data_IF_396797534932
#
_entry.id   IF_396797534932
#
_cell.length_a   1.000
_cell.length_b   1.000
_cell.length_c   1.000
_cell.angle_alpha   90.00
_cell.angle_beta   90.00
_cell.angle_gamma   90.00
#
_symmetry.space_group_name_H-M   'P 1'
#
loop_
_entity.id
_entity.type
_entity.pdbx_description
1 polymer ?
#
# COMPACT_ATOMS: atom_id res chain seq x y z
N UNK A 1 22.64 -13.40 4.56
CA UNK A 1 21.18 -13.06 3.23
C UNK A 1 20.00 -12.31 3.96
N UNK A 2 19.52 -11.40 4.00
CA UNK A 2 17.77 -11.31 4.82
C UNK A 2 16.97 -11.42 3.60
N UNK A 3 15.89 -13.02 3.72
CA UNK A 3 15.31 -12.97 2.85
C UNK A 3 14.46 -12.63 3.32
N UNK A 4 13.69 -11.20 2.98
CA UNK A 4 12.84 -10.89 3.10
C UNK A 4 11.32 -11.19 2.95
N UNK A 5 10.33 -12.28 3.60
CA UNK A 5 9.50 -12.77 2.94
C UNK A 5 8.83 -11.78 2.88
N UNK A 6 7.88 -11.30 1.67
CA UNK A 6 7.24 -10.67 1.42
C UNK A 6 5.50 -11.41 1.01
N UNK A 7 4.85 -10.56 1.61
CA UNK A 7 3.13 -11.21 2.01
C UNK A 7 2.80 -11.28 0.46
N UNK A 8 1.87 -12.22 0.07
CA UNK A 8 1.10 -11.72 -0.85
C UNK A 8 0.01 -10.63 -1.33
N UNK A 9 0.22 -10.45 -0.47
CA UNK A 9 -0.74 -8.87 -0.33
C UNK A 9 -0.05 -7.80 -1.06
N UNK A 10 1.42 -7.92 0.07
CA UNK A 10 2.04 -6.97 -0.51
C UNK A 10 2.72 -6.78 -1.78
N UNK A 11 3.04 -7.74 -2.37
CA UNK A 11 3.22 -8.73 -3.68
C UNK A 11 1.91 -7.90 -4.93
N UNK A 12 0.83 -7.89 -4.22
CA UNK A 12 -0.01 -7.48 -4.90
C UNK A 12 0.00 -5.70 -5.20
N UNK A 13 -0.01 -5.20 -3.95
CA UNK A 13 0.51 -3.88 -3.87
C UNK A 13 1.36 -3.56 -4.48
N UNK A 14 2.36 -3.83 -4.84
CA UNK A 14 3.77 -3.62 -5.63
C UNK A 14 3.23 -3.52 -7.19
N UNK A 15 3.06 -4.25 -7.43
CA UNK A 15 2.21 -4.51 -8.29
C UNK A 15 1.50 -3.48 -9.41
N UNK A 16 0.44 -2.94 -8.34
CA UNK A 16 -0.47 -2.43 -9.20
C UNK A 16 0.43 -1.01 -8.89
N UNK A 17 0.93 -0.68 -8.23
CA UNK A 17 1.52 0.43 -8.21
C UNK A 17 2.78 0.70 -9.25
N UNK A 18 3.62 -0.26 -9.78
CA UNK A 18 3.90 -0.36 -10.66
C UNK A 18 3.33 -0.36 -12.26
N UNK A 19 1.99 -0.37 -12.25
CA UNK A 19 0.96 -0.44 -13.59
C UNK A 19 0.70 0.60 -13.25
N UNK A 20 0.86 1.90 -12.66
CA UNK A 20 0.49 2.90 -12.34
C UNK A 20 -0.79 3.24 -11.88
N UNK A 21 -1.65 2.34 -10.78
CA UNK A 21 -2.46 2.71 -9.69
C UNK A 21 -2.72 3.80 -9.02
N UNK A 22 -3.29 4.22 -8.48
CA UNK A 22 -3.71 5.53 -7.92
C UNK A 22 -3.36 5.69 -6.75
N UNK A 23 -2.71 6.07 -5.92
CA UNK A 23 -2.58 5.60 -4.90
C UNK A 23 -3.42 6.18 -3.71
N UNK A 24 -3.89 7.39 -4.57
CA UNK A 24 -5.00 8.20 -3.25
C UNK A 24 -6.37 8.02 -3.62
N UNK A 25 -6.89 7.33 -4.25
CA UNK A 25 -7.98 6.64 -5.00
C UNK A 25 -8.47 6.75 -3.58
N UNK A 26 -9.77 7.26 -3.18
CA UNK A 26 -10.38 6.54 -1.95
C UNK A 26 -11.84 5.86 -2.45
N UNK A 27 -12.16 5.20 -1.13
CA UNK A 27 -13.21 4.10 -1.67
C UNK A 27 -14.23 5.41 -1.39
N UNK A 28 -15.88 4.52 -1.28
CA UNK A 28 -16.86 5.22 -0.83
C UNK A 28 -16.96 5.87 0.73
N UNK A 29 -16.50 5.32 1.71
CA UNK A 29 -16.48 5.97 2.61
C UNK A 29 -15.22 7.00 3.04
N UNK A 30 -14.66 7.33 2.17
CA UNK A 30 -13.67 8.55 1.94
C UNK A 30 -11.82 8.17 2.00
N UNK A 31 -12.15 6.65 2.30
CA UNK A 31 -10.88 6.09 3.09
C UNK A 31 -10.10 5.81 1.85
N UNK A 32 -8.44 6.31 2.06
CA UNK A 32 -7.01 5.72 1.18
C UNK A 32 -6.66 4.36 1.15
N UNK A 33 -6.35 4.19 0.73
CA UNK A 33 -5.39 2.55 0.75
C UNK A 33 -4.21 2.94 1.84
N UNK A 34 -3.48 4.32 1.80
CA UNK A 34 -2.85 4.81 3.18
C UNK A 34 -3.19 4.55 4.58
N UNK A 35 -4.61 5.36 4.74
CA UNK A 35 -5.23 5.34 5.33
C UNK A 35 -6.15 4.04 5.83
N UNK A 36 -6.25 2.89 5.39
CA UNK A 36 -6.38 1.77 5.76
C UNK A 36 -5.49 0.98 6.06
N UNK A 37 -4.25 1.21 5.21
CA UNK A 37 -3.09 0.15 5.67
C UNK A 37 -2.57 0.65 7.02
N UNK A 38 -2.73 2.29 7.62
CA UNK A 38 -1.85 2.57 8.73
C UNK A 38 -3.45 1.83 10.16
N UNK A 39 -4.58 2.14 9.80
CA UNK A 39 -5.81 1.60 10.36
C UNK A 39 -5.46 0.22 10.93
N UNK A 40 -5.15 -0.67 9.95
CA UNK A 40 -5.01 -1.99 10.29
C UNK A 40 -3.43 -2.15 10.40
N UNK A 41 -2.84 -1.59 10.92
CA UNK A 41 -0.95 -1.53 11.56
C UNK A 41 -0.11 -2.22 10.52
N UNK A 42 -0.62 -2.02 8.89
CA UNK A 42 0.06 -3.07 7.93
C UNK A 42 1.46 -1.96 7.67
N UNK A 43 2.42 -1.76 8.60
CA UNK A 43 3.40 -0.64 8.24
C UNK A 43 3.69 -0.97 6.98
N UNK A 44 4.41 -2.18 6.41
CA UNK A 44 4.93 -2.45 5.07
C UNK A 44 4.57 -1.86 3.77
N UNK A 45 3.28 -2.06 4.28
CA UNK A 45 1.65 -1.37 3.06
C UNK A 45 2.08 -0.15 3.14
N UNK A 46 1.87 0.26 4.36
CA UNK A 46 1.85 2.27 4.94
C UNK A 46 3.19 2.94 3.99
N UNK A 47 4.48 1.82 4.16
CA UNK A 47 5.29 2.79 3.70
C UNK A 47 5.16 2.70 2.54
N UNK A 48 5.20 1.64 1.95
CA UNK A 48 5.30 1.19 0.00
C UNK A 48 4.27 2.68 -0.03
N UNK A 49 3.09 2.55 0.08
CA UNK A 49 2.07 3.31 0.07
C UNK A 49 2.46 5.21 0.00
N UNK A 50 3.35 5.06 0.93
CA UNK A 50 4.10 6.44 1.07
C UNK A 50 4.72 7.19 0.42
N UNK A 51 5.54 6.16 0.10
CA UNK A 51 6.45 5.94 -1.15
C UNK A 51 6.48 6.29 -2.42
N UNK A 52 4.86 5.58 -2.60
CA UNK A 52 4.19 6.12 -3.89
C UNK A 52 3.78 7.53 -3.84
N UNK A 53 3.59 8.24 -2.94
CA UNK A 53 3.04 9.69 -3.07
C UNK A 53 1.34 9.68 -2.42
N UNK A 54 1.19 8.82 -1.75
CA UNK A 54 -0.22 8.13 -0.75
C UNK A 54 -0.13 9.27 0.51
N UNK A 55 -1.61 9.91 0.34
CA UNK A 55 -2.18 10.73 1.49
C UNK A 55 -3.25 10.69 2.54
#
# INVERSE_FOLDING_TARGET
MNNKAISDHQKIVNLLIEHGADVNLADKSGMTPLQHATSCGYREMADTLTDAGGK
#
